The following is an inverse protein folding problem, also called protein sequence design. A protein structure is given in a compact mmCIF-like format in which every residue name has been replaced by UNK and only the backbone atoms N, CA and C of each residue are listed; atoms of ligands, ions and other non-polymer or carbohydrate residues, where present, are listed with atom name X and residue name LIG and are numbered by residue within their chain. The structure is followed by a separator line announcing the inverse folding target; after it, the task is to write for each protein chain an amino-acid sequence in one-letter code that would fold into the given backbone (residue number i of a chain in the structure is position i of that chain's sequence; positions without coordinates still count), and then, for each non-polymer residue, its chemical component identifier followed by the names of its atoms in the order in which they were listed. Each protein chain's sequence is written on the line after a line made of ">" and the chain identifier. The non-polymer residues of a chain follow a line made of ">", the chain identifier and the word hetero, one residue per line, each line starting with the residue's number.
data_IF_007301008922
#
_entry.id   IF_007301008922
#
_cell.length_a   1.000
_cell.length_b   1.000
_cell.length_c   1.000
_cell.angle_alpha   90.00
_cell.angle_beta   90.00
_cell.angle_gamma   90.00
#
_symmetry.space_group_name_H-M   'P 1'
#
loop_
_entity.id
_entity.type
_entity.pdbx_description
1 polymer ?
#
# COMPACT_ATOMS: atom_id res chain seq x y z
N UNK A 1 20.73 -15.69 35.50
CA UNK A 1 19.37 -16.09 35.60
C UNK A 1 18.12 -15.22 35.78
N UNK A 2 18.10 -14.33 34.90
CA UNK A 2 17.56 -14.98 33.49
C UNK A 2 17.54 -13.26 32.90
N UNK A 3 18.20 -12.95 32.10
CA UNK A 3 18.12 -11.68 31.27
C UNK A 3 16.55 -12.32 29.76
N UNK A 4 15.61 -12.11 30.27
CA UNK A 4 14.75 -11.69 28.91
C UNK A 4 15.06 -10.55 28.24
N UNK A 5 16.02 -10.59 27.25
CA UNK A 5 15.80 -10.07 26.11
C UNK A 5 14.94 -10.13 25.34
N UNK A 6 14.06 -9.65 25.43
CA UNK A 6 12.68 -9.67 24.24
C UNK A 6 13.52 -8.88 23.47
N UNK A 7 14.28 -9.58 22.27
CA UNK A 7 14.58 -8.53 21.22
C UNK A 7 13.21 -7.80 20.68
N UNK A 8 13.28 -6.42 20.91
CA UNK A 8 13.07 -5.46 21.35
C UNK A 8 12.96 -4.95 19.37
N UNK A 9 11.34 -5.81 18.31
CA UNK A 9 10.75 -4.94 17.20
C UNK A 9 11.81 -3.30 16.93
N UNK A 10 12.41 -3.23 16.25
CA UNK A 10 13.20 -1.51 16.14
C UNK A 10 12.03 -1.13 15.57
N UNK A 11 11.61 0.08 16.32
CA UNK A 11 10.14 1.34 16.21
C UNK A 11 10.25 1.30 14.56
N UNK A 12 11.24 1.46 14.17
CA UNK A 12 11.32 1.48 12.55
C UNK A 12 10.34 0.54 12.13
N UNK A 13 10.48 -0.75 11.99
CA UNK A 13 10.15 -1.97 11.86
C UNK A 13 8.59 -2.14 11.87
N UNK A 14 8.15 -1.31 13.27
CA UNK A 14 7.15 -1.88 13.48
C UNK A 14 5.84 -0.46 12.67
N UNK A 15 6.52 0.94 12.47
CA UNK A 15 5.60 2.00 11.50
C UNK A 15 5.64 1.48 9.98
N UNK A 16 6.91 0.39 9.54
CA UNK A 16 6.31 -0.30 7.98
C UNK A 16 5.06 -0.98 7.74
N UNK A 17 5.32 -1.71 8.74
CA UNK A 17 3.90 -2.70 8.84
C UNK A 17 2.79 -1.83 9.62
N UNK A 18 2.84 -1.05 10.35
CA UNK A 18 1.25 0.09 10.36
C UNK A 18 0.97 0.59 8.95
N UNK A 19 1.98 1.18 8.40
CA UNK A 19 1.56 2.03 7.41
C UNK A 19 1.43 0.98 6.19
N UNK A 20 1.78 -0.28 5.93
CA UNK A 20 1.35 -1.22 5.06
C UNK A 20 -0.13 -1.70 5.97
N UNK A 21 -0.58 -1.89 6.79
CA UNK A 21 -1.84 -2.21 7.50
C UNK A 21 -2.77 -0.83 7.23
N UNK A 22 -2.15 0.06 6.99
CA UNK A 22 -3.07 1.32 7.37
C UNK A 22 -3.45 1.68 5.48
N UNK A 23 -2.38 1.10 5.17
CA UNK A 23 -2.79 1.38 3.51
C UNK A 23 -4.28 0.14 3.06
N UNK A 24 -4.14 -1.29 3.84
CA UNK A 24 -4.97 -2.47 3.33
C UNK A 24 -6.54 -1.51 3.90
N UNK A 25 -6.28 -1.31 5.11
CA UNK A 25 -7.80 -0.72 5.89
C UNK A 25 -8.21 0.52 5.08
N UNK A 26 -7.55 1.51 4.08
CA UNK A 26 -7.81 2.39 3.44
C UNK A 26 -8.23 1.96 2.06
N UNK A 27 -8.04 0.97 1.67
CA UNK A 27 -8.46 0.60 0.57
C UNK A 27 -9.26 -0.73 0.74
N UNK A 28 -9.83 -1.11 1.66
CA UNK A 28 -10.92 -2.13 2.39
C UNK A 28 -11.91 -0.94 2.64
N UNK A 29 -12.25 0.25 3.12
CA UNK A 29 -12.88 1.18 3.57
C UNK A 29 -13.56 1.43 2.12
N UNK A 30 -12.83 2.30 1.07
CA UNK A 30 -13.16 2.56 -0.18
C UNK A 30 -14.16 1.59 -0.78
N UNK A 31 -13.28 0.19 -0.48
CA UNK A 31 -14.47 -0.77 -1.32
C UNK A 31 -15.70 -1.10 -0.69
N UNK A 32 -15.55 -0.39 0.54
CA UNK A 32 -16.54 -0.80 1.54
C UNK A 32 -18.05 0.58 1.11
N UNK A 33 -17.39 1.66 1.04
CA UNK A 33 -18.22 3.14 0.41
C UNK A 33 -18.38 2.83 -0.83
N UNK A 34 -17.78 2.34 -1.60
CA UNK A 34 -18.35 1.87 -3.42
C UNK A 34 -19.14 1.12 -3.30
N UNK A 35 -19.11 -0.39 -2.48
CA UNK A 35 -20.30 -1.10 -2.42
C UNK A 35 -21.57 -0.34 -1.73
N UNK A 36 -21.63 0.49 -0.79
CA UNK A 36 -22.62 0.69 -0.53
C UNK A 36 -23.33 2.07 -1.46
N UNK A 37 -22.32 2.65 -1.91
CA UNK A 37 -23.01 3.51 -3.13
C UNK A 37 -23.84 2.80 -4.18
N UNK A 38 -22.94 1.80 -4.54
CA UNK A 38 -23.68 0.87 -5.71
C UNK A 38 -25.09 0.61 -5.03
N UNK A 39 -25.42 -0.49 -4.03
CA UNK A 39 -26.45 -0.83 -3.13
C UNK A 39 -27.57 0.12 -3.47
N UNK A 40 -27.38 1.45 -2.83
CA UNK A 40 -28.02 2.24 -3.01
C UNK A 40 -28.96 3.38 -4.19
N UNK A 41 -27.78 3.04 -5.50
CA UNK A 41 -28.10 3.20 -7.19
C UNK A 41 -27.91 4.91 -7.02
N UNK A 42 -27.17 5.26 -6.08
CA UNK A 42 -26.48 6.50 -5.84
C UNK A 42 -25.57 7.55 -7.34
N UNK A 43 -24.94 6.21 -7.92
CA UNK A 43 -24.13 6.30 -8.51
C UNK A 43 -24.30 4.84 -9.80
N UNK A 44 -24.01 4.68 -10.84
CA UNK A 44 -24.62 3.98 -11.98
C UNK A 44 -23.52 3.01 -12.27
N UNK A 45 -23.10 2.76 -13.44
CA UNK A 45 -21.92 2.08 -13.93
C UNK A 45 -20.76 3.33 -14.05
N UNK A 46 -20.17 3.56 -12.93
CA UNK A 46 -19.49 4.44 -12.72
C UNK A 46 -18.03 3.91 -11.49
N UNK A 47 -16.88 4.45 -11.74
CA UNK A 47 -15.90 4.28 -11.11
C UNK A 47 -15.85 5.19 -9.92
N UNK A 48 -15.36 5.64 -8.95
CA UNK A 48 -15.83 6.01 -7.66
C UNK A 48 -14.25 5.91 -7.08
N UNK A 49 -13.35 7.34 -6.65
CA UNK A 49 -12.64 7.46 -5.94
C UNK A 49 -12.33 7.85 -4.96
N UNK A 50 -13.57 7.76 -3.71
CA UNK A 50 -14.67 8.53 -3.10
C UNK A 50 -14.85 9.72 -3.27
N UNK A 51 -16.03 9.71 -3.94
CA UNK A 51 -16.92 10.64 -3.84
C UNK A 51 -17.41 11.63 -5.02
N UNK A 52 -16.79 11.77 -5.94
CA UNK A 52 -17.33 12.21 -7.26
C UNK A 52 -17.86 10.52 -8.28
N UNK A 53 -19.12 10.63 -8.73
CA UNK A 53 -19.82 9.77 -9.71
C UNK A 53 -19.08 9.98 -10.85
N UNK A 54 -17.87 9.02 -11.15
CA UNK A 54 -17.77 9.75 -12.43
C UNK A 54 -18.22 8.67 -13.66
N UNK A 55 -19.07 9.21 -14.72
CA UNK A 55 -19.40 7.94 -15.74
C UNK A 55 -18.07 7.86 -16.48
N UNK A 56 -17.97 6.45 -16.61
CA UNK A 56 -17.19 5.42 -17.26
C UNK A 56 -17.76 4.60 -18.11
N UNK A 57 -17.12 3.90 -19.13
CA UNK A 57 -17.51 2.64 -19.80
C UNK A 57 -17.80 1.50 -18.70
N UNK A 58 -18.87 0.80 -19.41
CA UNK A 58 -18.62 -0.73 -18.52
C UNK A 58 -17.38 -1.21 -18.69
N UNK A 59 -16.71 -1.64 -19.56
CA UNK A 59 -15.50 -1.70 -20.20
C UNK A 59 -14.56 -1.22 -19.25
N UNK A 60 -14.53 -0.02 -18.83
CA UNK A 60 -13.33 1.01 -17.90
C UNK A 60 -13.77 0.83 -16.83
N UNK A 61 -15.14 0.50 -16.15
CA UNK A 61 -15.70 0.19 -14.56
C UNK A 61 -15.08 -1.11 -14.31
N UNK A 62 -15.04 -2.41 -15.02
CA UNK A 62 -14.37 -3.36 -14.95
C UNK A 62 -13.04 -3.52 -15.01
N UNK A 63 -12.69 -2.90 -15.71
CA UNK A 63 -11.01 -2.95 -15.65
C UNK A 63 -10.54 -1.57 -14.43
N UNK A 64 -11.34 -1.31 -13.98
CA UNK A 64 -10.95 -0.45 -12.44
C UNK A 64 -10.79 -0.91 -11.18
N UNK A 65 -12.22 -1.96 -11.42
CA UNK A 65 -12.61 -2.45 -10.20
C UNK A 65 -11.25 -3.64 -10.44
N UNK A 66 -10.73 -4.44 -11.48
CA UNK A 66 -9.49 -5.62 -11.43
C UNK A 66 -7.93 -4.69 -11.42
N UNK A 67 -8.27 -3.45 -11.59
CA UNK A 67 -6.98 -2.56 -11.15
C UNK A 67 -7.32 -2.76 -8.97
N UNK A 68 -8.27 -2.50 -9.32
CA UNK A 68 -8.01 -2.44 -7.54
C UNK A 68 -8.17 -3.14 -6.79
N UNK A 69 -9.14 -4.38 -7.33
CA UNK A 69 -8.70 -5.95 -5.87
C UNK A 69 -7.26 -6.09 -5.85
N UNK A 70 -6.55 -5.77 -7.39
CA UNK A 70 -5.11 -6.04 -7.63
C UNK A 70 -4.41 -4.99 -6.22
N UNK A 71 -4.76 -3.99 -6.54
CA UNK A 71 -3.96 -3.25 -5.94
C UNK A 71 -4.49 -3.71 -4.02
N UNK A 72 -5.65 -4.09 -3.84
CA UNK A 72 -6.16 -4.51 -2.29
C UNK A 72 -4.95 -6.21 -2.17
N UNK A 73 -4.60 -7.04 -2.88
CA UNK A 73 -4.05 -8.11 -2.58
C UNK A 73 -2.73 -7.80 -2.61
N UNK A 74 -1.84 -6.93 -3.46
CA UNK A 74 -0.67 -6.37 -3.48
C UNK A 74 -0.42 -5.66 -1.93
N UNK A 75 -1.24 -4.78 -1.33
CA UNK A 75 -1.41 -4.24 -0.19
C UNK A 75 -1.30 -5.33 1.18
N UNK A 76 -2.23 -6.39 0.93
CA UNK A 76 -2.05 -7.70 1.94
C UNK A 76 -0.43 -8.28 2.33
N UNK A 77 -0.46 -8.44 0.78
CA UNK A 77 1.32 -8.95 0.73
C UNK A 77 2.06 -8.47 1.02
N UNK A 78 2.41 -7.00 0.52
CA UNK A 78 3.33 -6.15 1.52
C UNK A 78 3.38 -6.17 3.37
N UNK A 79 1.97 -6.17 3.79
CA UNK A 79 1.42 -6.51 5.08
C UNK A 79 2.49 -7.65 5.90
N UNK A 80 1.64 -8.51 4.56
CA UNK A 80 2.44 -9.83 5.14
C UNK A 80 4.20 -9.80 4.99
N UNK A 81 5.28 -9.25 3.84
CA UNK A 81 6.22 -8.97 3.56
C UNK A 81 6.57 -8.30 5.14
N UNK A 82 6.29 -7.18 5.36
CA UNK A 82 6.97 -6.56 6.75
C UNK A 82 6.55 -7.19 7.83
N UNK A 83 5.26 -7.95 7.69
CA UNK A 83 5.45 -8.79 9.36
C UNK A 83 6.27 -9.91 9.36
N UNK A 84 6.65 -10.61 8.19
CA UNK A 84 7.76 -11.61 8.27
C UNK A 84 9.63 -11.25 7.97
N UNK A 85 9.66 -9.42 8.09
CA UNK A 85 10.77 -9.05 7.61
C UNK A 85 11.24 -8.38 9.34
N UNK A 86 9.87 -8.57 10.03
CA UNK A 86 9.64 -8.32 11.13
C UNK A 86 10.70 -9.69 12.14
N UNK A 87 10.29 -11.12 11.75
CA UNK A 87 10.18 -12.07 11.75
C UNK A 87 11.69 -13.02 11.69
N UNK A 88 12.28 -12.56 10.53
CA UNK A 88 13.22 -12.95 9.94
C UNK A 88 14.18 -12.11 9.47
N UNK A 89 15.19 -11.86 10.50
CA UNK A 89 16.19 -10.66 10.31
C UNK A 89 17.21 -10.80 9.38
N UNK A 90 17.20 -11.81 9.45
CA UNK A 90 18.50 -12.67 8.12
C UNK A 90 18.70 -12.48 7.28
N UNK A 91 16.92 -12.15 6.50
CA UNK A 91 16.37 -12.31 5.07
C UNK A 91 15.59 -10.58 5.21
N UNK A 92 16.47 -9.96 5.86
CA UNK A 92 15.21 -8.36 6.08
C UNK A 92 15.32 -7.91 4.70
N UNK A 93 16.74 -8.04 3.81
CA UNK A 93 16.81 -7.22 3.27
C UNK A 93 16.27 -7.62 1.50
N UNK A 94 16.25 -8.98 1.62
CA UNK A 94 15.32 -9.77 0.45
C UNK A 94 14.43 -9.24 0.62
N UNK A 95 13.20 -9.21 1.59
CA UNK A 95 12.03 -9.33 1.97
C UNK A 95 11.66 -7.61 1.46
N UNK A 96 13.11 -6.64 2.11
CA UNK A 96 12.88 -4.98 2.03
C UNK A 96 12.51 -4.94 0.34
N UNK A 97 13.94 -6.32 -0.60
CA UNK A 97 13.37 -5.82 -2.09
C UNK A 97 12.03 -6.25 -2.60
N UNK A 98 11.70 -7.22 -1.92
CA UNK A 98 10.46 -8.18 -2.46
C UNK A 98 8.79 -6.92 -2.15
N UNK A 99 9.01 -6.53 -0.88
CA UNK A 99 8.52 -5.55 -0.63
C UNK A 99 8.79 -3.78 -1.33
N UNK A 100 9.48 -3.90 -2.25
CA UNK A 100 9.73 -2.70 -3.09
C UNK A 100 9.52 -3.04 -3.96
N UNK A 101 9.20 -4.08 -4.80
CA UNK A 101 8.76 -4.79 -5.84
C UNK A 101 7.12 -4.44 -5.66
N UNK A 102 6.33 -5.27 -4.57
CA UNK A 102 5.45 -5.11 -4.39
C UNK A 102 4.61 -3.40 -4.91
N UNK A 103 5.46 -2.40 -3.88
CA UNK A 103 4.77 -0.84 -3.98
C UNK A 103 5.10 -0.74 -5.31
N UNK A 104 6.05 -1.19 -5.80
CA UNK A 104 6.16 -0.87 -7.55
C UNK A 104 4.83 -1.24 -8.46
N UNK A 105 4.57 -3.05 -8.01
CA UNK A 105 3.72 -3.20 -8.94
C UNK A 105 2.05 -2.27 -8.05
N UNK A 106 1.96 -2.33 -7.28
CA UNK A 106 0.68 -1.68 -6.86
C UNK A 106 0.94 0.04 -7.34
N UNK A 107 1.84 0.92 -7.35
CA UNK A 107 1.64 1.97 -7.65
C UNK A 107 1.38 1.97 -9.11
N UNK A 108 1.96 1.19 -10.23
CA UNK A 108 2.04 1.02 -11.46
C UNK A 108 0.17 0.81 -11.89
N UNK A 109 -0.07 -0.20 -10.82
CA UNK A 109 -2.17 -0.48 -10.94
C UNK A 109 -2.80 0.94 -10.70
N UNK A 110 -2.37 1.75 -9.61
CA UNK A 110 -2.63 2.88 -8.98
C UNK A 110 -2.54 3.77 -10.02
N UNK A 111 -1.85 3.97 -10.67
CA UNK A 111 -1.50 5.22 -12.21
C UNK A 111 -2.30 4.92 -12.95
N UNK A 112 -2.46 3.89 -13.63
CA UNK A 112 -2.92 3.13 -14.63
C UNK A 112 -4.85 3.32 -14.05
N UNK A 113 -5.40 3.27 -12.76
CA UNK A 113 -6.52 3.32 -12.31
C UNK A 113 -6.61 4.65 -12.72
N UNK A 114 -6.27 5.60 -11.91
CA UNK A 114 -6.41 7.74 -12.48
C UNK A 114 -6.18 7.33 -13.45
N UNK A 115 -5.46 6.84 -14.54
CA UNK A 115 -5.64 7.48 -15.90
C UNK A 115 -7.09 7.05 -16.49
N UNK A 116 -7.61 6.00 -15.84
CA UNK A 116 -9.35 5.81 -16.31
C UNK A 116 -9.92 6.94 -15.88
N UNK A 117 -9.95 7.28 -14.73
CA UNK A 117 -10.65 8.53 -13.92
C UNK A 117 -10.51 9.70 -14.51
N UNK A 118 -8.87 10.15 -14.58
CA UNK A 118 -8.96 11.10 -15.46
C UNK A 118 -8.83 11.63 -17.11
N UNK A 119 -9.44 10.39 -17.49
CA UNK A 119 -9.71 10.09 -19.20
C UNK A 119 -11.30 10.78 -19.00
N UNK A 120 -11.86 10.18 -18.05
CA UNK A 120 -13.17 10.52 -17.74
C UNK A 120 -13.55 12.10 -17.41
N UNK A 121 -12.95 12.56 -15.93
CA UNK A 121 -13.01 13.76 -15.99
C UNK A 121 -11.87 14.30 -15.91
N UNK A 122 -10.89 15.02 -16.92
CA UNK A 122 -9.73 15.62 -16.31
C UNK A 122 -9.58 16.28 -14.92
N UNK A 123 -10.78 16.98 -14.51
CA UNK A 123 -10.59 17.69 -12.97
C UNK A 123 -10.26 17.06 -11.90
N UNK A 124 -10.36 15.47 -12.27
CA UNK A 124 -9.42 14.68 -11.14
C UNK A 124 -8.10 14.41 -10.95
N UNK A 125 -7.59 14.86 -12.13
CA UNK A 125 -5.65 14.53 -12.52
C UNK A 125 -4.91 15.41 -11.36
N UNK A 126 -5.57 16.32 -10.66
CA UNK A 126 -4.52 16.65 -9.25
C UNK A 126 -5.11 15.90 -7.97
N UNK A 127 -6.37 15.82 -7.84
CA UNK A 127 -6.55 14.48 -6.92
C UNK A 127 -6.02 13.15 -6.56
N UNK A 128 -6.18 13.11 -8.27
CA UNK A 128 -5.28 11.35 -8.39
C UNK A 128 -3.90 11.72 -8.48
N UNK A 129 -3.34 12.75 -8.49
CA UNK A 129 -1.80 12.92 -8.72
C UNK A 129 -1.20 13.04 -6.75
N UNK A 130 -2.12 14.15 -6.61
CA UNK A 130 -1.66 14.11 -4.83
C UNK A 130 -1.82 12.88 -4.53
N UNK A 131 -2.46 12.26 -4.43
CA UNK A 131 -2.87 10.73 -3.80
C UNK A 131 -1.99 9.81 -3.90
N UNK A 132 -1.36 9.51 -5.32
CA UNK A 132 -0.28 8.88 -5.79
C UNK A 132 0.93 9.17 -4.88
N UNK A 133 1.44 10.93 -4.68
CA UNK A 133 2.55 10.83 -4.10
C UNK A 133 2.52 10.83 -2.87
N UNK A 134 1.36 11.04 -2.42
CA UNK A 134 1.31 10.20 -0.86
C UNK A 134 1.45 9.10 -0.71
N UNK A 135 1.03 8.32 -1.30
CA UNK A 135 1.68 6.80 -1.45
C UNK A 135 2.87 6.23 -1.86
N UNK A 136 3.35 6.94 -2.72
CA UNK A 136 4.74 6.81 -2.60
C UNK A 136 5.79 7.47 -1.65
N UNK A 137 5.46 8.68 -1.18
CA UNK A 137 6.00 9.13 -0.08
C UNK A 137 6.10 8.57 0.84
N UNK A 138 4.80 7.86 1.37
CA UNK A 138 4.77 6.46 2.70
C UNK A 138 5.55 5.26 2.79
N UNK A 139 5.77 4.81 1.34
CA UNK A 139 6.19 3.52 1.01
C UNK A 139 7.94 3.81 0.58
N UNK A 140 8.42 4.67 0.13
CA UNK A 140 9.60 5.00 0.60
C UNK A 140 9.86 5.31 1.69
N UNK A 141 9.59 5.52 2.96
CA UNK A 141 9.60 5.70 4.28
C UNK A 141 9.57 4.64 4.74
N UNK A 142 8.63 3.66 4.68
CA UNK A 142 8.59 1.85 4.76
C UNK A 142 9.59 1.19 4.47
N UNK A 143 10.11 1.43 3.24
CA UNK A 143 11.35 0.67 2.68
C UNK A 143 12.74 1.31 3.05
N UNK A 144 12.45 2.46 3.49
CA UNK A 144 14.12 2.98 4.18
C UNK A 144 13.52 2.63 5.53
N UNK A 145 13.02 2.58 6.13
CA UNK A 145 12.42 1.81 7.59
C UNK A 145 13.14 0.38 7.65
N UNK A 146 12.79 -0.50 6.62
CA UNK A 146 13.15 -1.89 6.69
C UNK A 146 14.77 -2.35 6.04
N UNK A 147 14.90 -1.49 5.56
CA UNK A 147 16.99 -1.04 5.00
C UNK A 147 17.58 -0.93 6.74
N UNK A 148 17.21 0.52 7.07
CA UNK A 148 17.96 0.89 7.76
C UNK A 148 17.62 0.60 9.22
N UNK A 149 16.32 -0.24 9.82
CA UNK A 149 16.73 -0.39 11.20
C UNK A 149 17.04 -1.95 11.82
N UNK A 150 17.81 -2.37 10.66
CA UNK A 150 18.84 -3.63 11.21
C UNK A 150 20.01 -3.08 11.22
N UNK A 151 20.69 -1.88 11.18
CA UNK A 151 22.26 -1.59 11.82
C UNK A 151 21.94 -1.62 13.42
N UNK A 152 21.71 -2.62 13.84
CA UNK A 152 22.63 -2.93 14.94
C UNK A 152 23.48 -3.24 15.05
N UNK A 153 24.79 -2.12 15.40
CA UNK A 153 25.88 -1.76 15.31
C UNK A 153 26.70 -3.44 15.93
N UNK A 154 27.08 -4.39 14.93
CA UNK A 154 27.47 -5.47 15.05
C UNK A 154 29.35 -4.84 15.36
N UNK A 155 29.56 -4.61 16.46
CA UNK A 155 30.72 -4.08 17.70
C UNK A 155 31.12 -5.77 17.33
N UNK A 156 31.94 -6.12 16.76
CA UNK A 156 33.07 -7.25 16.88
C UNK A 156 33.51 -6.85 17.73
N UNK A 157 33.96 -7.02 19.21
CA UNK A 157 34.71 -7.43 20.33
C UNK A 157 35.51 -8.39 19.93
N UNK A 158 36.52 -8.64 19.16
CA UNK A 158 37.26 -10.47 18.81
C UNK A 158 38.69 -9.53 19.27
N UNK A 159 39.03 -9.79 20.34
CA UNK A 159 40.56 -9.60 20.98
C UNK A 159 41.10 -8.77 20.90
#
# INVERSE_FOLDING_TARGET
>A
MDGNKTAAAHPASVRALSMAAGTVVVFALATAADYVLDSFHLCGSQASFILPCVGVTAAAAAKWRALWLAMVCCAVLESAVAAQALRLPCRRRALALLQLALTVVRHYMYARATLILAAADPGLFGICFGSVSVFVTGDLLSFMDLLLGGEGIMHYSFV
#
